data_IF_782203450100
#
_entry.id   IF_782203450100
#
_cell.length_a   1.000
_cell.length_b   1.000
_cell.length_c   1.000
_cell.angle_alpha   90.00
_cell.angle_beta   90.00
_cell.angle_gamma   90.00
#
_symmetry.space_group_name_H-M   'P 1'
#
loop_
_entity.id
_entity.type
_entity.pdbx_description
1 polymer ?
#
# COMPACT_ATOMS: atom_id res chain seq x y z
N UNK A 1 -7.20 -6.89 6.89
CA UNK A 1 -8.47 -5.96 6.15
C UNK A 1 -7.95 -5.72 5.01
N UNK A 2 -8.47 -5.33 3.67
CA UNK A 2 -8.05 -5.09 3.05
C UNK A 2 -8.97 -3.37 2.39
N UNK A 3 -7.99 -2.64 1.68
CA UNK A 3 -9.02 -1.10 1.60
C UNK A 3 -9.26 -1.32 0.55
N UNK A 4 -9.04 -1.60 -0.44
CA UNK A 4 -9.97 -1.16 -1.91
C UNK A 4 -9.44 -2.71 -2.84
N UNK A 5 -10.34 -3.09 -3.52
CA UNK A 5 -11.18 -3.85 -4.67
C UNK A 5 -11.01 -3.61 -6.20
N UNK A 6 -10.30 -3.78 -7.00
CA UNK A 6 -9.87 -3.39 -8.07
C UNK A 6 -10.26 -4.41 -8.92
N UNK A 7 -11.37 -4.24 -9.65
CA UNK A 7 -11.89 -5.04 -11.20
C UNK A 7 -10.92 -4.86 -11.78
N UNK A 8 -10.47 -6.06 -12.92
CA UNK A 8 -9.45 -6.07 -13.75
C UNK A 8 -10.28 -5.23 -15.17
N UNK A 9 -9.82 -4.60 -16.09
CA UNK A 9 -10.31 -4.30 -17.31
C UNK A 9 -11.05 -4.95 -18.20
N UNK A 10 -12.00 -5.04 -18.60
CA UNK A 10 -13.06 -6.27 -19.92
C UNK A 10 -12.20 -6.82 -20.79
N UNK A 11 -11.21 -6.37 -21.34
CA UNK A 11 -10.21 -6.98 -22.26
C UNK A 11 -9.00 -7.82 -21.62
N UNK A 12 -9.09 -8.03 -20.13
CA UNK A 12 -8.06 -8.90 -19.94
C UNK A 12 -8.47 -9.59 -18.83
N UNK A 13 -7.85 -11.45 -19.04
CA UNK A 13 -8.17 -12.48 -18.21
C UNK A 13 -7.02 -12.22 -16.94
N UNK A 14 -7.74 -13.10 -15.89
CA UNK A 14 -6.56 -13.39 -14.97
C UNK A 14 -5.18 -14.08 -15.42
N UNK A 15 -4.78 -14.72 -16.38
CA UNK A 15 -3.82 -15.34 -16.28
C UNK A 15 -2.76 -14.11 -16.81
N UNK A 16 -3.74 -12.86 -18.07
CA UNK A 16 -2.88 -12.19 -18.70
C UNK A 16 -2.27 -11.13 -17.84
N UNK A 17 -3.65 -10.70 -16.67
CA UNK A 17 -2.84 -9.91 -15.59
C UNK A 17 -1.93 -10.33 -14.85
N UNK A 18 -2.24 -11.56 -14.02
CA UNK A 18 -0.58 -12.57 -13.67
C UNK A 18 0.39 -12.14 -14.49
N UNK A 19 0.25 -12.84 -15.68
CA UNK A 19 1.89 -12.53 -16.38
C UNK A 19 2.43 -11.26 -16.47
N UNK A 20 1.27 -10.16 -16.66
CA UNK A 20 2.18 -8.69 -16.53
C UNK A 20 2.63 -8.04 -15.52
N UNK A 21 1.60 -8.93 -14.48
CA UNK A 21 2.30 -8.35 -13.19
C UNK A 21 3.29 -8.90 -12.56
N UNK A 22 3.81 -10.49 -13.03
CA UNK A 22 4.84 -10.96 -12.78
C UNK A 22 6.23 -10.38 -13.54
N UNK A 23 5.88 -10.16 -14.95
CA UNK A 23 6.67 -9.65 -16.07
C UNK A 23 7.51 -8.30 -15.77
N UNK A 24 6.59 -7.07 -14.89
CA UNK A 24 7.22 -6.35 -13.88
C UNK A 24 7.31 -5.91 -12.53
N UNK A 25 7.80 -7.42 -12.20
CA UNK A 25 8.19 -7.58 -10.66
C UNK A 25 9.51 -8.46 -10.29
N UNK A 26 10.55 -8.19 -9.80
CA UNK A 26 11.04 -8.67 -9.15
C UNK A 26 10.87 -9.81 -7.84
N UNK A 27 11.34 -11.21 -8.00
CA UNK A 27 11.47 -12.05 -7.56
C UNK A 27 11.36 -11.94 -5.76
N UNK A 28 10.74 -12.28 -5.09
CA UNK A 28 11.25 -12.08 -3.69
C UNK A 28 11.11 -13.50 -2.43
N UNK A 29 11.68 -13.46 -1.74
CA UNK A 29 11.25 -14.92 -0.84
C UNK A 29 11.02 -14.50 0.64
N UNK A 30 11.33 -13.06 1.18
CA UNK A 30 10.90 -12.51 2.43
C UNK A 30 9.78 -11.81 2.08
N UNK A 31 9.07 -11.85 3.16
CA UNK A 31 7.44 -11.24 3.53
C UNK A 31 7.43 -9.59 3.24
N UNK A 32 6.92 -9.34 1.66
CA UNK A 32 6.71 -7.58 1.53
C UNK A 32 6.91 -6.97 2.54
N UNK A 33 6.07 -7.26 3.87
CA UNK A 33 5.64 -6.39 4.57
C UNK A 33 6.47 -5.70 5.14
N UNK A 34 7.90 -6.04 5.52
CA UNK A 34 8.96 -6.03 5.96
C UNK A 34 10.58 -5.62 5.17
N UNK A 35 9.81 -5.88 3.88
CA UNK A 35 10.91 -5.07 3.08
C UNK A 35 11.24 -3.55 2.84
N UNK A 36 12.12 -3.08 3.34
CA UNK A 36 12.54 -1.75 3.62
C UNK A 36 13.71 -1.24 2.57
N UNK A 37 13.92 -1.92 1.15
CA UNK A 37 14.48 -1.84 -0.13
C UNK A 37 14.52 -0.71 -0.70
N UNK A 38 15.27 0.06 -0.73
CA UNK A 38 14.93 1.42 -2.01
C UNK A 38 15.95 1.55 -2.85
N UNK A 39 15.45 1.35 -4.54
CA UNK A 39 16.16 0.93 -5.54
C UNK A 39 16.41 2.40 -6.41
N UNK A 40 17.33 3.05 -6.38
CA UNK A 40 17.64 4.24 -6.81
C UNK A 40 17.71 4.26 -8.56
N UNK A 41 18.07 3.04 -8.94
CA UNK A 41 19.11 3.14 -10.02
C UNK A 41 18.78 1.56 -10.85
N UNK A 42 18.76 1.02 -12.30
CA UNK A 42 19.19 0.12 -12.92
C UNK A 42 17.95 -1.00 -12.67
N UNK A 43 16.95 -1.04 -12.47
CA UNK A 43 15.97 -1.88 -12.82
C UNK A 43 14.71 -1.56 -13.26
N UNK A 44 14.73 -2.14 -14.69
CA UNK A 44 12.84 -2.32 -15.36
C UNK A 44 11.88 -2.68 -14.96
N UNK A 45 11.74 -3.21 -13.49
CA UNK A 45 11.05 -3.47 -13.04
C UNK A 45 10.58 -2.28 -12.03
N UNK A 46 9.27 -2.27 -11.67
CA UNK A 46 8.08 -1.73 -11.01
C UNK A 46 8.01 -2.23 -9.66
N UNK A 47 7.77 -3.90 -9.79
CA UNK A 47 7.11 -4.38 -8.46
C UNK A 47 8.07 -5.28 -7.54
N UNK A 48 7.99 -5.42 -6.21
CA UNK A 48 8.38 -6.50 -5.43
C UNK A 48 7.26 -7.58 -5.36
N UNK A 49 7.72 -8.67 -6.02
CA UNK A 49 6.75 -9.71 -5.82
C UNK A 49 7.30 -10.84 -4.95
N UNK A 50 6.14 -11.08 -4.46
CA UNK A 50 6.06 -12.42 -3.63
C UNK A 50 4.83 -13.59 -4.06
N UNK A 51 5.28 -15.10 -3.74
CA UNK A 51 4.37 -15.93 -4.32
C UNK A 51 4.15 -16.54 -3.06
N UNK A 52 2.81 -16.67 -2.72
CA UNK A 52 2.32 -17.51 -0.98
C UNK A 52 1.45 -18.19 -1.60
N UNK A 53 1.32 -19.33 -0.62
CA UNK A 53 0.33 -20.20 -0.93
C UNK A 53 -1.27 -19.98 -0.76
N UNK A 54 -1.51 -18.95 -0.51
CA UNK A 54 -3.36 -18.05 -1.21
C UNK A 54 -2.71 -17.22 -2.33
N UNK A 55 -1.75 -17.16 -3.06
CA UNK A 55 -2.16 -16.18 -4.37
C UNK A 55 -0.34 -15.73 -4.19
N UNK A 56 -0.71 -14.43 -5.48
CA UNK A 56 0.50 -13.64 -5.25
C UNK A 56 0.64 -12.16 -4.62
N UNK A 57 1.31 -11.61 -4.21
CA UNK A 57 1.40 -10.40 -3.81
C UNK A 57 2.53 -9.14 -4.27
N UNK A 58 2.12 -8.50 -4.26
CA UNK A 58 3.13 -7.31 -5.30
C UNK A 58 2.89 -5.82 -3.98
N UNK A 59 4.15 -5.26 -3.84
CA UNK A 59 4.25 -4.01 -3.22
C UNK A 59 5.11 -2.95 -4.32
N UNK A 60 4.99 -1.79 -4.52
CA UNK A 60 5.70 -0.99 -4.81
C UNK A 60 7.15 -0.94 -5.19
N UNK A 61 8.10 -0.98 -6.11
CA UNK A 61 9.78 -0.35 -5.85
C UNK A 61 9.28 0.66 -5.60
N UNK A 62 10.33 1.42 -4.35
CA UNK A 62 10.62 3.08 -4.17
C UNK A 62 11.93 3.45 -4.17
N UNK A 63 12.24 4.78 -4.54
CA UNK A 63 12.90 4.98 -4.74
C UNK A 63 13.24 6.16 -3.35
N UNK A 64 14.66 6.39 -2.90
CA UNK A 64 14.98 7.06 -1.56
C UNK A 64 14.06 8.08 -1.14
N UNK A 65 13.75 9.17 -2.46
CA UNK A 65 12.75 9.84 -1.64
C UNK A 65 11.05 9.67 -1.60
N UNK A 66 11.32 7.99 -2.17
CA UNK A 66 9.44 7.52 -2.01
C UNK A 66 9.64 6.82 -0.71
N UNK A 67 10.86 6.88 0.18
CA UNK A 67 11.09 6.33 1.33
C UNK A 67 9.80 5.94 2.61
N UNK A 68 9.69 7.59 2.46
CA UNK A 68 8.50 7.96 4.17
C UNK A 68 6.82 7.51 3.39
N UNK A 69 6.68 7.52 1.71
CA UNK A 69 5.32 6.71 1.59
C UNK A 69 4.77 5.92 2.13
N UNK A 70 3.67 5.66 2.78
CA UNK A 70 3.13 4.45 2.80
C UNK A 70 3.50 2.78 2.21
N UNK A 71 3.00 1.98 2.47
CA UNK A 71 3.74 0.36 1.69
C UNK A 71 2.46 0.36 1.37
N UNK A 72 1.63 -0.05 0.27
CA UNK A 72 0.41 -0.29 -0.47
C UNK A 72 1.07 -1.97 -0.89
N UNK A 73 0.11 -2.72 -0.62
CA UNK A 73 0.58 -4.61 -1.16
C UNK A 73 -0.91 -4.66 -1.66
N UNK A 74 -0.50 -5.00 -3.14
CA UNK A 74 -1.22 -5.64 -4.03
C UNK A 74 -1.38 -7.27 -3.78
N UNK A 75 -2.62 -7.47 -3.74
CA UNK A 75 -2.95 -8.85 -3.62
C UNK A 75 -3.51 -9.29 -4.75
N UNK A 76 -3.13 -10.58 -5.24
CA UNK A 76 -4.50 -11.66 -6.83
C UNK A 76 -3.86 -13.00 -5.90
N UNK A 77 -5.60 -12.96 -6.08
CA UNK A 77 -5.76 -14.79 -5.67
C UNK A 77 -5.44 -15.29 -7.03
N UNK A 78 -4.83 -16.53 -6.22
CA UNK A 78 -4.64 -17.97 -7.08
C UNK A 78 -5.97 -18.56 -8.25
N UNK A 79 -6.75 -18.03 -7.35
CA UNK A 79 -7.90 -18.85 -8.23
C UNK A 79 -8.46 -17.71 -9.66
N UNK A 80 -8.68 -18.63 -10.53
CA UNK A 80 -8.52 -18.24 -11.94
C UNK A 80 -10.03 -17.45 -12.22
N UNK A 81 -11.45 -17.89 -11.60
CA UNK A 81 -12.32 -17.28 -11.16
C UNK A 81 -12.44 -15.79 -10.48
N UNK A 82 -11.39 -15.14 -10.09
CA UNK A 82 -11.12 -14.11 -9.25
C UNK A 82 -10.82 -12.94 -10.22
N UNK A 83 -11.80 -11.85 -10.98
CA UNK A 83 -11.54 -10.57 -11.85
C UNK A 83 -11.15 -9.35 -11.46
N UNK A 84 -10.70 -10.03 -9.54
CA UNK A 84 -10.03 -8.73 -8.97
C UNK A 84 -8.69 -8.81 -8.44
N UNK A 85 -8.06 -7.36 -8.12
CA UNK A 85 -6.78 -7.99 -7.04
C UNK A 85 -7.39 -7.18 -5.80
N UNK A 86 -6.67 -6.87 -4.86
CA UNK A 86 -7.34 -6.32 -3.34
C UNK A 86 -6.05 -5.49 -3.08
N UNK A 87 -6.17 -4.55 -2.83
CA UNK A 87 -4.80 -3.45 -2.19
C UNK A 87 -5.47 -3.18 -0.60
N UNK A 88 -4.18 -3.29 0.26
CA UNK A 88 -4.21 -3.43 1.28
C UNK A 88 -3.18 -2.70 2.09
N UNK A 89 -3.28 -1.36 3.03
CA UNK A 89 -2.18 -0.73 3.86
C UNK A 89 -1.25 -2.24 4.22
N UNK A 90 0.93 -1.93 4.29
CA UNK A 90 1.61 -2.38 4.63
C UNK A 90 1.24 -2.54 6.38
N UNK A 91 1.49 -3.39 7.11
CA UNK A 91 1.77 -3.70 8.30
C UNK A 91 2.19 -2.60 9.03
N UNK A 92 3.01 -1.91 8.72
CA UNK A 92 3.85 -0.41 9.47
C UNK A 92 3.05 0.59 9.02
N UNK A 93 2.06 0.61 8.18
CA UNK A 93 1.35 2.23 7.69
C UNK A 93 -0.57 1.56 8.32
N UNK A 94 -0.41 0.38 9.00
CA UNK A 94 -1.60 -0.22 9.84
C UNK A 94 -1.44 0.65 11.22
N UNK A 95 0.12 0.31 11.32
CA UNK A 95 0.95 1.09 12.96
C UNK A 95 0.96 2.01 13.16
N UNK A 96 1.59 2.83 11.83
CA UNK A 96 1.30 4.47 12.08
C UNK A 96 -0.29 4.96 12.32
N UNK A 97 -0.96 4.35 11.51
CA UNK A 97 -2.27 4.99 11.39
C UNK A 97 -2.86 4.60 12.84
N UNK A 98 -2.88 3.26 13.90
CA UNK A 98 -3.08 2.72 15.00
C UNK A 98 -2.53 3.60 16.03
N UNK A 99 -1.50 4.26 15.72
CA UNK A 99 -0.48 5.13 16.79
C UNK A 99 -1.08 6.36 16.83
N UNK A 100 -1.57 7.34 15.71
CA UNK A 100 -2.48 8.63 15.20
C UNK A 100 -3.77 8.72 16.18
N UNK A 101 -4.39 7.05 15.69
CA UNK A 101 -5.39 7.12 16.23
C UNK A 101 -5.68 7.28 17.71
N UNK A 102 -4.69 6.10 18.36
CA UNK A 102 -4.58 6.24 20.16
C UNK A 102 -4.53 7.70 20.21
N UNK A 103 -3.64 8.06 19.91
CA UNK A 103 -2.59 9.43 20.36
C UNK A 103 -4.07 10.30 20.31
N UNK A 104 -4.58 11.06 19.42
CA UNK A 104 -6.15 11.35 19.50
C UNK A 104 -7.16 10.81 20.49
N UNK A 105 -7.19 9.40 20.30
CA UNK A 105 -8.31 9.48 21.32
C UNK A 105 -7.94 9.52 22.86
N UNK A 106 -6.81 9.22 23.30
CA UNK A 106 -5.60 9.99 24.89
C UNK A 106 -6.40 11.19 24.99
N UNK A 107 -5.87 12.10 23.47
CA UNK A 107 -6.15 13.60 23.83
C UNK A 107 -7.33 13.87 23.64
N UNK A 108 -8.46 13.91 23.26
CA UNK A 108 -10.12 13.70 23.25
C UNK A 108 -10.48 13.17 24.76
N UNK A 109 -9.62 11.98 25.71
CA UNK A 109 -10.03 12.16 27.11
C UNK A 109 -9.39 13.27 28.33
N UNK A 110 -8.05 13.59 27.26
CA UNK A 110 -7.80 14.79 28.11
C UNK A 110 -8.70 15.95 28.50
N UNK A 111 -9.18 16.15 26.90
CA UNK A 111 -9.94 17.06 27.03
C UNK A 111 -10.82 17.53 27.80
N UNK A 112 -11.53 16.07 27.43
CA UNK A 112 -13.16 15.67 28.24
C UNK A 112 -13.30 15.80 29.56
N UNK A 113 -11.68 15.47 30.01
CA UNK A 113 -11.29 15.45 31.61
C UNK A 113 -11.16 16.78 32.04
N UNK A 114 -10.65 18.15 30.99
CA UNK A 114 -10.32 19.28 31.45
C UNK A 114 -8.66 18.93 31.89
N UNK A 115 -7.41 17.94 31.46
CA UNK A 115 -6.49 17.69 32.07
C UNK A 115 -5.47 18.33 31.06
N UNK A 116 -5.94 18.78 29.97
CA UNK A 116 -5.21 18.77 28.47
C UNK A 116 -5.97 20.07 27.45
N UNK A 117 -5.11 20.97 26.75
CA UNK A 117 -5.68 22.18 26.50
C UNK A 117 -6.13 21.76 24.60
N UNK A 118 -6.86 22.14 24.26
CA UNK A 118 -7.35 22.22 22.81
C UNK A 118 -6.20 21.70 21.88
N UNK A 119 -5.22 22.76 22.23
CA UNK A 119 -4.60 23.02 21.25
C UNK A 119 -3.78 22.12 20.60
N UNK A 120 -3.15 21.23 22.10
CA UNK A 120 -2.53 20.19 22.27
C UNK A 120 -2.76 19.00 20.83
N UNK A 121 -3.94 18.99 20.91
CA UNK A 121 -5.12 18.13 19.71
C UNK A 121 -4.51 18.53 18.34
N UNK A 122 -4.22 19.73 18.02
CA UNK A 122 -3.96 20.61 16.53
C UNK A 122 -2.72 19.19 16.08
N UNK A 123 -1.86 19.23 16.84
CA UNK A 123 -0.54 18.36 15.84
C UNK A 123 -0.80 17.30 15.49
N UNK A 124 -1.84 16.43 16.25
CA UNK A 124 -2.22 15.17 16.09
C UNK A 124 -3.10 15.02 14.56
N UNK A 125 -4.28 16.20 14.98
CA UNK A 125 -4.99 16.15 13.74
C UNK A 125 -4.55 16.66 12.23
N UNK A 126 -3.16 17.55 12.45
CA UNK A 126 -2.79 17.73 11.14
C UNK A 126 -1.44 16.11 10.70
N UNK A 127 -1.27 15.38 11.79
CA UNK A 127 -0.23 14.43 11.14
C UNK A 127 -1.52 13.81 10.51
N UNK A 128 -2.73 13.67 10.97
CA UNK A 128 -3.61 12.32 10.31
C UNK A 128 -3.81 12.54 9.37
N UNK A 129 -4.09 14.56 8.67
CA UNK A 129 -4.34 14.54 7.61
C UNK A 129 -3.20 14.61 6.32
N UNK A 130 -2.49 15.08 6.96
CA UNK A 130 -1.40 14.79 6.00
C UNK A 130 -0.82 13.13 6.08
N UNK A 131 -0.62 12.14 6.62
CA UNK A 131 -0.66 11.24 6.73
C UNK A 131 -1.26 10.45 5.66
N UNK A 132 -2.82 10.97 5.57
CA UNK A 132 -4.44 10.32 4.44
C UNK A 132 -3.67 11.29 3.14
N UNK A 133 -3.28 12.18 2.79
CA UNK A 133 -3.15 12.81 2.04
C UNK A 133 -1.65 11.89 1.21
N UNK A 134 -0.75 11.50 2.04
CA UNK A 134 0.63 10.75 1.43
C UNK A 134 0.13 9.34 1.14
N UNK A 135 -0.70 9.34 1.72
CA UNK A 135 -1.99 8.01 1.44
C UNK A 135 -2.53 7.52 0.41
N UNK A 136 -3.24 8.75 -0.10
CA UNK A 136 -4.11 8.40 -1.33
C UNK A 136 -2.94 8.94 -2.55
N UNK A 137 -2.01 9.71 -2.24
CA UNK A 137 -1.31 10.16 -2.67
C UNK A 137 -0.37 8.86 -3.55
N UNK A 138 0.40 7.67 -2.54
CA UNK A 138 0.92 6.44 -2.71
C UNK A 138 -0.29 5.27 -3.69
N UNK A 139 -1.65 5.94 -2.93
CA UNK A 139 -2.38 4.78 -4.00
C UNK A 139 -3.02 5.02 -5.55
N UNK A 140 -2.58 6.17 -5.61
CA UNK A 140 -2.52 6.99 -6.93
C UNK A 140 -1.19 6.37 -7.82
N UNK A 141 0.21 6.77 -7.28
CA UNK A 141 1.25 6.24 -8.16
C UNK A 141 0.95 4.78 -8.08
N UNK A 142 0.28 4.10 -7.17
CA UNK A 142 0.90 2.16 -6.91
C UNK A 142 -0.44 2.15 -8.11
N UNK A 143 -1.70 2.55 -8.45
CA UNK A 143 -2.61 1.96 -9.20
C UNK A 143 -2.10 2.59 -10.96
N UNK A 144 -1.69 3.78 -10.84
CA UNK A 144 -0.93 3.94 -12.15
C UNK A 144 0.15 3.36 -12.66
N UNK A 145 1.43 2.50 -11.91
CA UNK A 145 1.97 1.70 -11.97
C UNK A 145 1.44 0.25 -12.74
N UNK A 146 0.02 0.09 -11.88
CA UNK A 146 -0.41 -1.08 -12.37
C UNK A 146 -0.95 -0.99 -13.38
N UNK A 147 -1.91 -0.15 -13.89
CA UNK A 147 -2.31 0.11 -15.28
C UNK A 147 -0.74 0.27 -16.54
N UNK A 148 0.13 0.95 -16.28
CA UNK A 148 1.12 0.48 -16.81
C UNK A 148 1.57 -0.82 -17.53
N UNK A 149 2.42 -1.13 -16.09
CA UNK A 149 2.01 -2.34 -16.60
C UNK A 149 1.11 -3.75 -17.39
N UNK A 150 -0.38 -3.29 -17.25
CA UNK A 150 -1.35 -4.05 -17.53
C UNK A 150 -0.85 -3.59 -19.47
N UNK A 151 -1.11 -2.15 -19.39
CA UNK A 151 -1.27 -2.02 -20.77
C UNK A 151 0.16 -2.07 -21.53
N UNK A 152 1.13 -2.89 -21.05
CA UNK A 152 2.55 -3.25 -21.65
C UNK A 152 2.39 -4.54 -22.04
N UNK A 153 1.40 -5.30 -21.94
CA UNK A 153 1.01 -6.70 -22.80
C UNK A 153 0.95 -6.50 -24.03
#
# INVERSE_FOLDING_TARGET
MYFKTVHFPPNLNHTQVETALRKASMKETMSLDFKFKSVDIGTDKIFWGLEDKKGLKFTRIKTSFEFFLPKLIISLSKDPSVNHYRIRPGSVSIAIIGLLAFGTFIGLIGILRGKTNIESFIPFLLMIIIYVLIFLFELKLTNSRVVKALYQI
#
